data_IF_863411486011
#
_entry.id   IF_863411486011
#
_cell.length_a   1.000
_cell.length_b   1.000
_cell.length_c   1.000
_cell.angle_alpha   90.00
_cell.angle_beta   90.00
_cell.angle_gamma   90.00
#
_symmetry.space_group_name_H-M   'P 1'
#
loop_
_entity.id
_entity.type
_entity.pdbx_description
1 polymer ?
#
# COMPACT_ATOMS: atom_id res chain seq x y z
N UNK A 1 -18.22 13.95 -31.59
CA UNK A 1 -19.17 13.80 -29.85
C UNK A 1 -19.40 15.05 -29.48
N UNK A 2 -20.04 15.57 -28.94
CA UNK A 2 -20.43 16.98 -27.99
C UNK A 2 -20.36 17.10 -26.63
N UNK A 3 -19.41 18.36 -26.34
CA UNK A 3 -19.65 18.96 -24.58
C UNK A 3 -20.80 18.17 -24.16
N UNK A 4 -22.34 18.46 -24.98
CA UNK A 4 -23.50 17.87 -24.14
C UNK A 4 -23.75 16.93 -24.18
N UNK A 5 -23.43 16.07 -24.87
CA UNK A 5 -23.74 14.70 -24.66
C UNK A 5 -22.63 13.66 -23.43
N UNK A 6 -21.52 14.49 -23.39
CA UNK A 6 -20.46 14.32 -22.32
C UNK A 6 -20.77 14.76 -21.25
N UNK A 7 -21.61 15.65 -20.77
CA UNK A 7 -21.83 16.02 -19.61
C UNK A 7 -23.13 15.27 -18.98
N UNK A 8 -24.24 15.10 -20.01
CA UNK A 8 -25.32 14.21 -19.93
C UNK A 8 -24.93 13.10 -19.28
N UNK A 9 -23.91 12.09 -20.09
CA UNK A 9 -23.21 10.73 -19.49
C UNK A 9 -22.75 10.76 -18.36
N UNK A 10 -21.76 11.96 -18.00
CA UNK A 10 -21.38 11.83 -16.75
C UNK A 10 -22.35 12.30 -15.49
N UNK A 11 -23.26 12.83 -15.96
CA UNK A 11 -24.56 13.26 -14.85
C UNK A 11 -25.49 11.89 -14.56
N UNK A 12 -25.75 10.86 -15.73
CA UNK A 12 -26.34 10.12 -15.62
C UNK A 12 -25.38 8.82 -14.97
N UNK A 13 -24.28 9.01 -15.31
CA UNK A 13 -23.16 7.61 -14.38
C UNK A 13 -23.16 8.31 -12.77
N UNK A 14 -23.35 9.93 -12.48
CA UNK A 14 -23.26 10.50 -11.58
C UNK A 14 -24.45 9.69 -10.29
N UNK A 15 -25.53 10.00 -11.63
CA UNK A 15 -27.02 9.42 -10.64
C UNK A 15 -26.86 7.78 -10.70
N UNK A 16 -26.42 7.31 -11.43
CA UNK A 16 -26.79 5.95 -11.07
C UNK A 16 -26.13 4.90 -10.03
N UNK A 17 -25.84 5.44 -8.89
CA UNK A 17 -25.10 4.93 -7.70
C UNK A 17 -24.38 3.98 -7.97
N UNK A 18 -23.99 4.02 -9.25
CA UNK A 18 -22.47 2.82 -9.51
C UNK A 18 -21.13 3.66 -9.50
N UNK A 19 -21.07 4.69 -9.94
CA UNK A 19 -20.07 5.60 -9.36
C UNK A 19 -19.63 5.72 -7.50
N UNK A 20 -20.86 6.02 -7.30
CA UNK A 20 -20.76 5.92 -5.72
C UNK A 20 -20.42 4.60 -5.09
N UNK A 21 -21.07 3.41 -5.21
CA UNK A 21 -20.48 2.26 -5.26
C UNK A 21 -19.38 1.81 -5.24
N UNK A 22 -18.69 1.86 -6.24
CA UNK A 22 -17.26 1.95 -6.96
C UNK A 22 -16.28 2.52 -6.21
N UNK A 23 -16.72 3.69 -5.87
CA UNK A 23 -15.55 4.55 -4.84
C UNK A 23 -16.11 3.78 -3.53
N UNK A 24 -17.00 3.53 -3.14
CA UNK A 24 -17.33 2.85 -1.23
C UNK A 24 -16.50 2.08 -1.50
N UNK A 25 -16.26 0.94 -2.29
CA UNK A 25 -15.56 -0.45 -2.39
C UNK A 25 -14.13 0.02 -2.50
N UNK A 26 -13.78 0.77 -3.29
CA UNK A 26 -12.38 1.51 -2.88
C UNK A 26 -11.89 2.23 -1.35
N UNK A 27 -13.14 2.94 -1.12
CA UNK A 27 -13.71 3.45 0.70
C UNK A 27 -13.39 2.67 1.56
N UNK A 28 -13.41 0.89 1.30
CA UNK A 28 -13.60 0.12 2.90
C UNK A 28 -12.35 0.65 3.10
N UNK A 29 -12.81 0.65 4.38
CA UNK A 29 -12.43 1.07 5.52
C UNK A 29 -11.69 -0.51 6.36
N UNK A 30 -12.45 -1.31 6.06
CA UNK A 30 -12.31 -2.75 6.51
C UNK A 30 -11.11 -3.06 5.64
N UNK A 31 -10.86 -3.01 4.75
CA UNK A 31 -9.91 -3.75 3.80
C UNK A 31 -8.55 -2.85 3.50
N UNK A 32 -8.98 -1.48 4.26
CA UNK A 32 -7.72 -0.37 4.40
C UNK A 32 -6.94 -0.52 5.55
N UNK A 33 -7.71 -0.92 6.62
CA UNK A 33 -7.53 -1.44 7.96
C UNK A 33 -6.87 -2.94 7.95
N UNK A 34 -7.36 -4.12 7.34
CA UNK A 34 -6.62 -5.10 7.20
C UNK A 34 -5.35 -4.65 6.27
N UNK A 35 -5.43 -4.09 5.04
CA UNK A 35 -3.70 -3.81 4.41
C UNK A 35 -2.93 -3.19 5.43
N UNK A 36 -3.16 -2.04 6.09
CA UNK A 36 -2.06 -1.08 7.41
C UNK A 36 -1.78 -2.61 8.59
N UNK A 37 -2.55 -3.25 8.88
CA UNK A 37 -2.41 -4.54 9.98
C UNK A 37 -1.47 -5.37 9.29
N UNK A 38 -1.77 -5.79 8.14
CA UNK A 38 -0.83 -6.48 7.11
C UNK A 38 0.52 -5.72 7.39
N UNK A 39 0.54 -4.53 6.93
CA UNK A 39 2.16 -3.90 6.75
C UNK A 39 2.78 -3.89 8.51
N UNK A 40 1.88 -3.75 8.79
CA UNK A 40 2.29 -3.69 10.66
C UNK A 40 3.04 -5.22 10.62
N UNK A 41 2.10 -6.08 10.59
CA UNK A 41 3.32 -7.57 10.41
C UNK A 41 3.86 -7.85 9.64
N UNK A 42 4.23 -7.30 8.61
CA UNK A 42 5.51 -7.27 7.78
C UNK A 42 6.47 -6.71 8.26
N UNK A 43 6.25 -5.43 9.22
CA UNK A 43 7.49 -4.99 9.42
C UNK A 43 8.13 -5.85 10.39
N UNK A 44 7.05 -6.30 11.50
CA UNK A 44 7.69 -6.67 12.51
C UNK A 44 8.79 -8.01 12.48
N UNK A 45 7.84 -8.98 10.99
CA UNK A 45 9.00 -10.32 10.07
C UNK A 45 10.01 -9.87 9.68
N UNK A 46 9.97 -8.50 9.02
CA UNK A 46 11.48 -7.89 8.72
C UNK A 46 12.47 -7.55 10.13
N UNK A 47 12.14 -6.69 10.99
CA UNK A 47 12.85 -6.64 12.02
C UNK A 47 13.24 -8.55 12.91
N UNK A 48 12.35 -8.69 12.87
CA UNK A 48 12.65 -10.10 13.64
C UNK A 48 14.06 -11.33 13.05
N UNK A 49 13.48 -11.23 11.56
CA UNK A 49 13.92 -12.01 10.84
C UNK A 49 15.52 -11.83 10.76
N UNK A 50 15.83 -10.32 10.19
CA UNK A 50 16.67 -9.53 10.22
C UNK A 50 17.47 -9.52 11.76
N UNK A 51 17.11 -9.00 12.62
CA UNK A 51 17.85 -9.47 13.94
C UNK A 51 18.12 -10.83 13.94
N UNK A 52 17.54 -11.71 14.30
CA UNK A 52 17.99 -13.16 14.29
C UNK A 52 18.80 -13.49 13.59
N UNK A 53 18.65 -13.71 12.08
CA UNK A 53 20.39 -13.60 11.08
C UNK A 53 21.15 -12.98 11.43
N UNK A 54 21.22 -11.78 12.08
CA UNK A 54 21.96 -11.15 12.64
C UNK A 54 23.01 -11.97 13.85
N UNK A 55 22.27 -11.82 14.73
CA UNK A 55 22.53 -12.74 15.87
C UNK A 55 23.08 -14.20 15.94
N UNK A 56 22.57 -14.77 14.78
CA UNK A 56 23.36 -16.21 14.46
C UNK A 56 24.50 -15.93 13.56
N UNK A 57 25.15 -14.70 13.36
CA UNK A 57 26.43 -14.10 12.61
C UNK A 57 26.52 -13.50 11.41
N UNK A 58 24.95 -14.07 10.28
CA UNK A 58 24.97 -13.54 9.18
C UNK A 58 25.60 -11.80 9.24
N UNK A 59 26.32 -11.69 8.01
CA UNK A 59 26.34 -10.58 7.34
C UNK A 59 24.99 -9.63 7.48
N UNK A 60 25.51 -8.07 7.95
CA UNK A 60 23.91 -7.70 8.58
C UNK A 60 23.15 -7.46 7.49
N UNK A 61 24.00 -7.05 6.01
CA UNK A 61 23.17 -6.67 4.90
C UNK A 61 22.51 -7.70 4.27
N UNK A 62 23.52 -8.83 4.28
CA UNK A 62 22.21 -9.74 3.94
C UNK A 62 21.55 -10.50 4.93
N UNK A 63 21.39 -9.92 6.40
CA UNK A 63 20.11 -10.31 7.37
C UNK A 63 19.18 -9.36 7.27
N UNK A 64 19.48 -7.84 6.36
CA UNK A 64 18.28 -7.05 6.44
C UNK A 64 17.57 -7.58 4.74
N UNK A 65 18.51 -7.85 3.61
CA UNK A 65 17.99 -8.05 2.43
C UNK A 65 16.87 -9.48 2.84
N UNK A 66 17.01 -10.35 3.64
CA UNK A 66 16.31 -11.89 4.23
C UNK A 66 14.95 -11.34 4.67
N UNK A 67 15.22 -10.37 5.90
CA UNK A 67 13.86 -9.73 6.29
C UNK A 67 13.28 -9.01 5.68
N UNK A 68 13.48 -7.95 4.51
CA UNK A 68 12.65 -7.24 3.68
C UNK A 68 12.16 -8.41 2.97
N UNK A 69 12.92 -9.72 2.09
CA UNK A 69 11.92 -10.65 1.22
C UNK A 69 11.30 -11.52 2.32
N UNK A 70 11.29 -11.78 3.12
CA UNK A 70 10.07 -12.39 4.31
C UNK A 70 9.34 -11.56 4.28
N UNK A 71 9.19 -10.46 4.27
CA UNK A 71 8.29 -9.04 5.16
C UNK A 71 7.57 -9.07 3.89
N UNK A 72 8.16 -9.10 2.92
CA UNK A 72 7.43 -8.52 1.44
C UNK A 72 6.39 -9.62 1.13
N UNK A 73 6.92 -11.56 1.26
CA UNK A 73 6.13 -12.74 1.06
C UNK A 73 5.16 -12.79 2.36
N UNK A 74 5.54 -12.57 3.04
CA UNK A 74 4.08 -12.81 4.42
C UNK A 74 3.24 -11.49 3.83
N UNK A 75 3.46 -10.10 3.51
CA UNK A 75 2.71 -9.12 3.35
C UNK A 75 1.89 -9.75 2.06
N UNK A 76 2.44 -10.06 1.02
CA UNK A 76 1.58 -10.48 -0.25
C UNK A 76 0.64 -11.56 0.17
N UNK A 77 0.99 -13.17 0.94
CA UNK A 77 0.02 -13.69 1.49
C UNK A 77 -0.86 -13.64 2.07
N UNK A 78 -0.58 -12.66 3.38
CA UNK A 78 -1.93 -12.17 4.11
C UNK A 78 -2.85 -11.61 3.12
N UNK A 79 -2.24 -10.53 2.52
CA UNK A 79 -3.10 -9.36 1.49
C UNK A 79 -3.77 -10.49 0.44
N UNK A 80 -3.09 -11.61 -0.16
CA UNK A 80 -4.18 -12.66 -0.88
C UNK A 80 -5.05 -13.47 -0.49
N UNK A 81 -4.74 -13.76 1.04
CA UNK A 81 -5.79 -15.02 1.47
C UNK A 81 -6.54 -14.34 2.73
N UNK A 82 -6.43 -12.73 2.57
CA UNK A 82 -7.34 -12.15 3.74
C UNK A 82 -7.63 -10.71 3.59
N UNK A 83 -7.19 -9.58 2.88
CA UNK A 83 -7.62 -8.42 2.61
C UNK A 83 -8.11 -8.83 1.43
N UNK A 84 -8.06 -9.47 0.50
CA UNK A 84 -8.27 -9.81 -0.96
C UNK A 84 -8.75 -11.06 -1.50
N UNK A 85 -9.03 -11.85 -0.38
CA UNK A 85 -9.46 -13.44 -0.67
C UNK A 85 -10.39 -13.48 -1.41
N UNK A 86 -11.33 -12.75 -1.82
CA UNK A 86 -12.62 -13.53 -3.01
C UNK A 86 -11.60 -12.25 -4.37
N UNK A 87 -10.69 -11.69 -4.73
CA UNK A 87 -9.95 -11.41 -5.59
C UNK A 87 -9.24 -12.46 -6.55
N UNK A 88 -9.31 -12.40 -7.58
CA UNK A 88 -8.51 -12.69 -8.45
C UNK A 88 -8.91 -14.57 -8.80
N UNK A 89 -8.31 -14.95 -10.04
CA UNK A 89 -8.26 -16.55 -10.35
C UNK A 89 -6.95 -17.09 -9.29
N UNK A 90 -7.78 -18.25 -9.13
CA UNK A 90 -6.57 -19.12 -8.63
C UNK A 90 -5.56 -20.05 -9.10
N UNK A 91 -4.61 -20.45 -9.22
CA UNK A 91 -3.51 -21.05 -9.56
C UNK A 91 -2.03 -20.66 -9.54
N UNK A 92 -1.29 -21.24 -9.67
CA UNK A 92 0.00 -20.76 -9.69
C UNK A 92 0.36 -19.48 -10.26
N UNK A 93 0.24 -19.63 -12.03
CA UNK A 93 0.77 -18.46 -12.98
C UNK A 93 -0.07 -17.16 -12.59
N UNK A 94 -1.12 -17.07 -12.36
CA UNK A 94 -2.00 -15.97 -11.42
C UNK A 94 -1.66 -15.46 -10.72
N UNK A 95 -1.41 -16.07 -9.36
CA UNK A 95 -0.47 -15.62 -8.08
C UNK A 95 0.99 -14.88 -8.34
N UNK A 96 1.20 -15.67 -9.28
CA UNK A 96 2.93 -15.10 -9.27
C UNK A 96 2.57 -13.91 -10.31
N UNK A 97 2.24 -13.65 -11.04
CA UNK A 97 1.48 -12.39 -11.57
C UNK A 97 0.89 -10.78 -10.85
N UNK A 98 0.73 -11.86 -9.83
CA UNK A 98 -0.07 -10.84 -8.50
C UNK A 98 0.95 -10.32 -7.88
N UNK A 99 1.82 -11.21 -7.65
CA UNK A 99 3.41 -11.21 -6.53
C UNK A 99 4.08 -9.97 -7.29
N UNK A 100 4.46 -10.01 -8.70
CA UNK A 100 5.11 -8.86 -9.18
C UNK A 100 4.37 -7.28 -8.98
N UNK A 101 3.17 -7.90 -9.51
CA UNK A 101 2.61 -6.62 -9.72
C UNK A 101 2.50 -6.00 -8.30
N UNK A 102 2.33 -6.65 -7.21
CA UNK A 102 2.32 -5.66 -5.96
C UNK A 102 3.42 -5.61 -5.73
N UNK A 103 5.10 -6.14 -6.20
CA UNK A 103 6.31 -5.38 -5.76
C UNK A 103 6.40 -4.17 -6.35
N UNK A 104 5.65 -4.03 -7.67
CA UNK A 104 6.07 -3.04 -8.59
C UNK A 104 5.60 -1.56 -7.83
N UNK A 105 4.32 -2.29 -7.19
CA UNK A 105 3.44 -1.03 -6.97
C UNK A 105 3.48 -0.41 -5.62
N UNK A 106 4.30 -1.79 -4.59
CA UNK A 106 5.12 -1.20 -3.08
C UNK A 106 6.39 -0.10 -3.96
N UNK A 107 6.83 -0.38 -4.71
CA UNK A 107 7.86 0.44 -5.17
C UNK A 107 7.59 2.22 -5.54
N UNK A 108 6.46 2.24 -6.20
CA UNK A 108 5.64 3.21 -6.29
C UNK A 108 5.16 4.09 -4.69
N UNK A 109 4.46 3.42 -4.20
CA UNK A 109 4.54 3.80 -2.97
C UNK A 109 5.87 4.26 -1.83
N UNK A 110 6.61 3.56 -1.73
CA UNK A 110 7.78 3.58 -1.49
C UNK A 110 8.63 5.45 -2.19
N UNK A 111 8.20 5.23 -3.23
CA UNK A 111 8.48 6.91 -3.98
C UNK A 111 7.43 8.10 -3.37
N UNK A 112 6.49 7.56 -3.01
CA UNK A 112 5.30 8.55 -2.99
C UNK A 112 5.49 9.05 -1.08
N UNK A 113 6.42 8.04 -0.40
CA UNK A 113 6.44 8.12 0.72
C UNK A 113 7.96 9.07 1.22
N UNK A 114 8.78 8.55 0.63
CA UNK A 114 9.87 9.68 0.23
C UNK A 114 9.53 10.55 -0.14
N UNK A 115 8.73 10.81 -1.39
CA UNK A 115 8.38 12.38 -1.79
C UNK A 115 8.25 13.10 -0.97
N UNK A 116 6.72 12.41 -0.38
CA UNK A 116 6.03 13.21 0.68
C UNK A 116 7.05 13.13 2.23
N UNK A 117 7.78 12.84 2.70
CA UNK A 117 9.08 13.05 3.84
C UNK A 117 9.74 13.96 3.28
N UNK A 118 9.86 14.30 1.87
CA UNK A 118 11.18 15.37 1.58
C UNK A 118 10.21 16.58 1.08
N UNK A 119 9.01 16.35 1.08
CA UNK A 119 8.40 17.82 0.83
C UNK A 119 7.88 18.69 2.25
N UNK A 120 7.61 17.74 3.52
CA UNK A 120 6.87 18.25 4.73
C UNK A 120 8.08 18.43 5.19
N UNK A 121 9.42 17.72 5.19
CA UNK A 121 10.59 17.92 5.83
C UNK A 121 11.52 19.80 5.40
N UNK A 122 11.68 19.12 4.24
CA UNK A 122 12.59 20.15 3.15
C UNK A 122 11.85 21.68 3.21
N UNK A 123 10.66 21.49 2.05
CA UNK A 123 10.23 22.08 1.81
C UNK A 123 9.05 22.96 2.64
N UNK A 124 8.12 22.29 3.42
CA UNK A 124 7.05 22.94 4.58
C UNK A 124 8.28 23.37 5.62
N UNK A 125 9.34 22.42 6.28
CA UNK A 125 9.87 22.75 6.98
C UNK A 125 9.40 23.34 8.34
N UNK A 126 8.04 22.92 8.99
CA UNK A 126 7.95 23.36 10.34
C UNK A 126 9.22 23.69 11.25
N UNK A 127 8.93 24.45 12.35
CA UNK A 127 9.95 24.48 13.13
C UNK A 127 9.05 24.13 14.66
N UNK A 128 9.19 22.52 14.99
CA UNK A 128 8.41 22.06 15.92
C UNK A 128 9.63 21.18 16.59
N UNK A 129 9.72 21.54 17.50
CA UNK A 129 10.63 20.69 18.61
C UNK A 129 9.72 19.91 19.69
N UNK A 130 9.88 18.98 20.49
CA UNK A 130 9.24 18.64 21.38
C UNK A 130 10.31 17.55 22.41
N UNK A 131 10.24 18.44 23.63
CA UNK A 131 11.23 17.78 24.65
C UNK A 131 13.20 17.56 24.03
N UNK A 132 13.37 18.90 23.33
CA UNK A 132 14.72 18.71 22.80
C UNK A 132 14.60 17.56 21.29
N UNK A 133 14.23 17.25 20.86
CA UNK A 133 13.67 15.93 19.60
C UNK A 133 12.87 17.10 18.42
N UNK A 134 13.63 16.58 17.42
CA UNK A 134 12.84 17.21 16.28
C UNK A 134 11.78 16.58 16.04
N UNK A 135 10.65 17.18 16.41
CA UNK A 135 9.09 16.28 16.06
C UNK A 135 8.64 16.50 14.68
N UNK A 136 9.10 17.66 13.92
CA UNK A 136 8.63 18.11 12.70
C UNK A 136 8.98 16.94 11.99
N UNK A 137 10.53 16.32 12.27
CA UNK A 137 11.76 15.47 11.69
C UNK A 137 10.38 13.61 11.77
N UNK A 138 9.69 13.34 12.60
CA UNK A 138 8.59 12.51 13.15
C UNK A 138 7.34 12.46 12.64
N UNK A 139 7.02 14.06 12.60
CA UNK A 139 5.57 14.03 11.88
C UNK A 139 5.83 13.89 10.26
N UNK A 140 6.97 14.43 9.60
CA UNK A 140 7.29 14.19 8.29
C UNK A 140 7.12 12.78 7.80
N UNK A 141 8.12 11.91 8.66
CA UNK A 141 8.41 10.63 8.54
C UNK A 141 6.82 9.43 8.28
N UNK A 142 6.11 10.16 9.90
CA UNK A 142 4.93 9.58 9.76
C UNK A 142 4.02 10.29 8.54
N UNK A 143 3.95 10.90 8.46
CA UNK A 143 3.17 11.89 7.13
C UNK A 143 3.35 11.43 5.56
N UNK A 144 5.15 11.09 5.29
CA UNK A 144 5.66 9.91 4.59
C UNK A 144 4.78 9.04 4.48
N UNK A 145 4.91 7.75 5.37
CA UNK A 145 4.67 6.43 5.68
C UNK A 145 3.05 6.59 5.72
N UNK A 146 2.31 7.38 6.33
CA UNK A 146 0.43 7.58 5.73
C UNK A 146 0.47 7.91 4.24
N UNK A 147 1.28 8.34 3.54
CA UNK A 147 0.80 9.09 2.44
C UNK A 147 1.28 7.68 1.66
N UNK A 148 2.19 6.66 1.68
CA UNK A 148 2.85 6.01 0.93
C UNK A 148 1.85 4.53 0.60
N UNK A 149 1.49 4.50 2.13
CA UNK A 149 0.47 3.42 2.77
C UNK A 149 -1.01 3.26 2.02
N UNK A 150 -1.39 4.71 1.93
CA UNK A 150 -2.49 5.13 1.15
C UNK A 150 -2.75 5.00 -0.29
N UNK A 151 -1.40 5.22 -1.03
CA UNK A 151 -1.47 5.28 -2.58
C UNK A 151 -1.02 3.76 -2.71
N UNK A 152 -0.12 3.25 -1.68
CA UNK A 152 -0.28 1.39 -2.24
C UNK A 152 -1.10 0.92 -1.92
N UNK A 153 -2.65 0.93 -0.34
CA UNK A 153 -3.68 0.55 -0.17
C UNK A 153 -4.76 0.90 -1.94
N UNK A 154 -4.69 1.82 -2.24
CA UNK A 154 -5.11 2.15 -4.09
C UNK A 154 -4.76 1.53 -4.88
N UNK A 155 -3.51 1.98 -4.92
CA UNK A 155 -3.45 0.94 -6.42
C UNK A 155 -2.75 -0.64 -6.14
N UNK A 156 -2.60 -1.53 -5.06
CA UNK A 156 -2.91 -2.91 -4.84
C UNK A 156 -4.87 -2.99 -5.08
N UNK A 157 -5.62 -2.40 -4.77
CA UNK A 157 -6.80 -2.41 -4.86
C UNK A 157 -7.07 -2.69 -6.52
N UNK A 158 -7.19 -1.33 -6.77
CA UNK A 158 -6.86 -1.10 -8.58
C UNK A 158 -6.26 -1.90 -9.26
N UNK A 159 -4.92 -1.88 -9.33
CA UNK A 159 -4.11 -2.51 -10.51
C UNK A 159 -3.96 -4.37 -9.99
N UNK A 160 -3.67 -4.64 -9.12
CA UNK A 160 -3.29 -5.40 -8.36
C UNK A 160 -4.52 -6.62 -8.31
N UNK A 161 -5.43 -6.53 -7.33
CA UNK A 161 -6.73 -7.26 -7.09
C UNK A 161 -7.83 -6.72 -7.93
N UNK A 162 -8.13 -5.67 -8.44
CA UNK A 162 -8.64 -5.05 -9.76
C UNK A 162 -10.08 -5.32 -9.01
N UNK A 163 -10.04 -4.68 -8.00
CA UNK A 163 -11.70 -5.24 -6.64
C UNK A 163 -12.97 -4.13 -7.46
N UNK A 164 -12.59 -3.46 -8.45
CA UNK A 164 -13.73 -2.64 -9.61
C UNK A 164 -14.13 -3.78 -10.66
N UNK A 165 -13.43 -4.59 -10.76
CA UNK A 165 -13.77 -5.64 -11.94
C UNK A 165 -14.94 -7.00 -11.10
N UNK A 166 -15.44 -6.89 -9.90
CA UNK A 166 -16.56 -8.32 -9.70
C UNK A 166 -15.48 -9.47 -9.55
N UNK A 167 -15.90 -10.25 -8.89
CA UNK A 167 -15.89 -11.69 -8.85
C UNK A 167 -15.58 -12.57 -10.44
N UNK A 168 -14.76 -12.50 -11.40
CA UNK A 168 -14.63 -13.30 -12.54
C UNK A 168 -15.12 -14.66 -11.84
N UNK A 169 -16.47 -15.23 -12.27
CA UNK A 169 -16.45 -16.31 -11.97
C UNK A 169 -16.13 -17.56 -13.11
#
# INVERSE_FOLDING_TARGET
MNARSLLADLRARLASGRVTGRMLELASAVRFGQFASVGVAGALFDVTTATALRELGVFPEIAVLAGIEVSVVVMFVLNDNWTFAGEGSGGLRPTLRRLLRSNLVRTGGILVQLGAFRLLYRVVAIDLAVTGLDGWFVVSKVGGIGAGLLVNYVAESLLTWRVHRGPEG
#
